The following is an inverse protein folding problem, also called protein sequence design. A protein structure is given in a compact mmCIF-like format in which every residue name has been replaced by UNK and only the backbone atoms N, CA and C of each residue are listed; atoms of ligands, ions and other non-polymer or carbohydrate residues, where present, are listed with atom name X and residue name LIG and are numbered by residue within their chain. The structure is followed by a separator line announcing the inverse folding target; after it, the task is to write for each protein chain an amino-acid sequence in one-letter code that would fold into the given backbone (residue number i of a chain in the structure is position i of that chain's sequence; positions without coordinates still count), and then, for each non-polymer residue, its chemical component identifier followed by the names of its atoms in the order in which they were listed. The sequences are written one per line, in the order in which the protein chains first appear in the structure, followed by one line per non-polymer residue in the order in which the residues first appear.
data_IF_997665986039
#
_entry.id   IF_997665986039
#
_cell.length_a   1.000
_cell.length_b   1.000
_cell.length_c   1.000
_cell.angle_alpha   90.00
_cell.angle_beta   90.00
_cell.angle_gamma   90.00
#
_symmetry.space_group_name_H-M   'P 1'
#
loop_
_entity.id
_entity.type
_entity.pdbx_description
1 polymer ?
#
# COMPACT_ATOMS: atom_id res chain seq x y z
N UNK A 1 24.30 -0.65 -3.83
CA UNK A 1 23.75 -1.73 -4.99
C UNK A 1 23.28 -0.57 -6.29
N UNK A 2 23.61 -0.51 -7.10
CA UNK A 2 22.89 0.19 -8.60
C UNK A 2 21.51 -0.69 -8.85
N UNK A 3 20.72 0.34 -8.42
CA UNK A 3 18.99 0.16 -9.37
C UNK A 3 18.57 0.94 -10.31
N UNK A 4 18.35 0.15 -11.46
CA UNK A 4 17.95 1.50 -12.33
C UNK A 4 16.30 1.92 -12.77
N UNK A 5 16.05 0.22 -11.98
CA UNK A 5 14.42 0.96 -11.81
C UNK A 5 13.57 -0.04 -10.91
N UNK A 6 12.45 0.29 -10.17
CA UNK A 6 11.76 -0.61 -9.38
C UNK A 6 10.28 -0.83 -10.15
N UNK A 7 10.04 -1.93 -10.34
CA UNK A 7 8.74 -3.01 -10.14
C UNK A 7 8.34 -2.94 -8.79
N UNK A 8 6.54 -2.25 -8.68
CA UNK A 8 5.69 -2.35 -7.45
C UNK A 8 5.19 -3.91 -7.52
N UNK A 9 5.08 -4.69 -6.75
CA UNK A 9 5.12 -6.25 -6.13
C UNK A 9 4.29 -5.99 -4.41
N UNK A 10 4.26 -4.72 -4.09
CA UNK A 10 3.61 -4.07 -2.77
C UNK A 10 2.32 -4.68 -2.70
N UNK A 11 1.85 -5.57 -1.62
CA UNK A 11 0.45 -5.75 -1.07
C UNK A 11 -0.64 -4.52 -0.09
N UNK A 12 0.49 -3.59 0.21
CA UNK A 12 0.13 -2.13 1.14
C UNK A 12 0.62 -1.10 1.11
N UNK A 13 0.01 -0.38 1.54
CA UNK A 13 0.08 1.59 1.34
C UNK A 13 1.72 1.70 2.10
N UNK A 14 1.85 1.64 3.38
CA UNK A 14 3.00 1.75 3.60
C UNK A 14 4.63 1.35 2.80
N UNK A 15 4.59 0.54 2.31
CA UNK A 15 5.58 0.30 1.41
C UNK A 15 5.49 0.86 0.48
N UNK A 16 4.58 1.18 -0.19
CA UNK A 16 4.18 1.83 -1.82
C UNK A 16 4.27 3.35 -1.38
N UNK A 17 3.91 4.04 -0.11
CA UNK A 17 4.55 5.28 0.16
C UNK A 17 5.88 5.61 0.47
N UNK A 18 6.75 4.47 0.87
CA UNK A 18 8.12 4.36 1.36
C UNK A 18 8.66 4.30 -0.52
N UNK A 19 8.36 3.67 -1.05
CA UNK A 19 9.03 3.45 -2.30
C UNK A 19 8.78 4.87 -3.24
N UNK A 20 7.64 5.42 -2.61
CA UNK A 20 7.55 6.88 -3.63
C UNK A 20 8.35 7.52 -3.28
N UNK A 21 8.61 7.79 -1.80
CA UNK A 21 9.49 8.78 -0.64
C UNK A 21 10.71 8.55 -1.66
N UNK A 22 11.33 6.91 -1.37
CA UNK A 22 12.76 6.99 -1.99
C UNK A 22 12.93 6.85 -3.18
N UNK A 23 12.05 7.18 -4.47
CA UNK A 23 11.72 7.32 -5.93
C UNK A 23 11.99 8.27 -6.09
N UNK A 24 11.36 9.36 -6.00
CA UNK A 24 11.61 10.66 -5.74
C UNK A 24 12.77 11.15 -5.14
N UNK A 25 13.11 10.80 -3.89
CA UNK A 25 14.31 11.71 -3.36
C UNK A 25 15.08 11.14 -4.21
N UNK A 26 15.12 10.07 -4.48
CA UNK A 26 16.83 9.37 -5.96
C UNK A 26 16.39 9.47 -7.27
N UNK A 27 15.74 10.07 -7.57
CA UNK A 27 14.92 10.56 -9.09
C UNK A 27 15.15 9.02 -9.57
N UNK A 28 14.67 8.02 -9.15
CA UNK A 28 14.99 6.29 -9.22
C UNK A 28 13.04 6.08 -10.18
N UNK A 29 13.39 6.07 -11.64
CA UNK A 29 11.93 5.18 -12.39
C UNK A 29 11.39 4.50 -11.53
N UNK A 30 10.30 4.05 -11.12
CA UNK A 30 9.34 2.88 -10.82
C UNK A 30 7.88 2.78 -11.00
N UNK A 31 7.62 1.45 -11.22
CA UNK A 31 6.43 1.06 -12.20
C UNK A 31 5.28 0.45 -10.73
N UNK A 32 4.77 1.52 -10.60
CA UNK A 32 3.35 1.40 -9.59
C UNK A 32 2.84 0.71 -9.97
N UNK A 33 2.40 -0.91 -9.08
CA UNK A 33 1.21 -1.51 -9.38
C UNK A 33 0.02 -1.90 -8.19
N UNK A 34 -1.16 -2.40 -8.45
CA UNK A 34 -1.79 -2.63 -7.27
C UNK A 34 -3.07 -3.68 -7.54
N UNK A 35 -3.46 -4.09 -7.28
CA UNK A 35 -4.29 -5.23 -7.96
C UNK A 35 -5.17 -5.65 -6.04
N UNK A 36 -6.57 -5.96 -6.28
CA UNK A 36 -7.67 -6.17 -5.33
C UNK A 36 -9.02 -6.22 -6.10
N UNK A 37 -9.42 -7.76 -5.56
CA UNK A 37 -10.97 -8.19 -6.15
C UNK A 37 -10.71 -8.33 -7.35
N UNK A 38 -11.47 -7.93 -8.17
CA UNK A 38 -11.34 -7.97 -9.83
C UNK A 38 -10.26 -6.59 -10.22
N UNK A 39 -10.03 -6.14 -9.75
CA UNK A 39 -9.28 -4.56 -10.03
C UNK A 39 -7.84 -4.38 -10.43
N UNK A 40 -7.11 -3.79 -11.08
CA UNK A 40 -6.12 -3.62 -10.85
C UNK A 40 -5.74 -2.09 -11.49
N UNK A 41 -4.64 -1.25 -11.30
CA UNK A 41 -3.78 -0.15 -11.66
C UNK A 41 -2.63 -0.45 -11.87
N UNK A 42 -1.98 0.54 -12.23
CA UNK A 42 -0.55 0.75 -12.94
C UNK A 42 -0.33 2.00 -13.48
N UNK A 43 0.80 2.65 -13.19
CA UNK A 43 1.29 3.76 -13.68
C UNK A 43 2.96 3.63 -13.81
N UNK A 44 3.43 3.96 -15.07
CA UNK A 44 4.79 4.78 -14.73
C UNK A 44 5.12 5.99 -14.11
N UNK A 45 6.28 6.30 -12.96
CA UNK A 45 6.60 7.35 -12.61
C UNK A 45 8.05 7.35 -12.69
N UNK A 46 7.56 8.35 -13.06
CA UNK A 46 9.03 8.90 -13.76
C UNK A 46 9.23 10.46 -12.87
N UNK A 47 10.50 10.49 -12.12
CA UNK A 47 10.78 11.65 -10.81
C UNK A 47 10.80 12.65 -11.81
N UNK A 48 10.12 14.03 -11.53
CA UNK A 48 10.56 15.31 -12.10
C UNK A 48 9.90 15.33 -13.81
N UNK A 49 9.60 13.87 -14.18
CA UNK A 49 8.77 13.99 -15.67
C UNK A 49 6.89 13.53 -15.31
N UNK A 50 6.63 12.79 -14.73
CA UNK A 50 5.06 12.33 -14.36
C UNK A 50 5.13 12.88 -12.82
N UNK A 51 3.92 13.10 -12.87
CA UNK A 51 3.46 12.69 -11.07
C UNK A 51 3.84 11.69 -10.19
N UNK A 52 3.75 11.85 -9.07
CA UNK A 52 4.58 10.20 -8.16
C UNK A 52 3.11 10.16 -7.76
N UNK A 53 3.05 9.07 -7.05
CA UNK A 53 1.98 8.58 -6.09
C UNK A 53 1.09 9.14 -5.24
N UNK A 54 2.12 10.18 -4.74
CA UNK A 54 1.32 11.39 -3.27
C UNK A 54 1.29 12.86 -4.38
N UNK A 55 1.25 12.79 -5.54
CA UNK A 55 0.40 13.49 -6.28
C UNK A 55 -1.14 13.30 -6.94
N UNK A 56 -1.15 11.73 -6.98
CA UNK A 56 -2.58 11.17 -7.62
C UNK A 56 -3.38 11.02 -6.07
N UNK A 57 -2.99 10.27 -5.15
CA UNK A 57 -3.05 10.26 -3.71
C UNK A 57 -1.99 10.49 -2.91
N UNK A 58 -2.86 12.19 -2.28
CA UNK A 58 -1.86 12.38 -1.00
C UNK A 58 -1.82 11.57 0.08
N UNK A 59 -2.62 10.92 0.42
CA UNK A 59 -2.51 10.09 1.71
C UNK A 59 -3.00 8.75 1.46
N UNK A 60 -2.44 7.78 1.91
CA UNK A 60 -3.23 6.19 1.97
C UNK A 60 -4.62 6.75 2.55
N UNK A 61 -5.82 5.92 1.91
CA UNK A 61 -7.34 6.00 2.77
C UNK A 61 -7.10 5.24 4.18
N UNK A 62 -8.05 5.55 5.07
CA UNK A 62 -8.04 5.02 6.20
C UNK A 62 -8.41 3.63 6.30
N UNK A 63 -7.57 2.76 6.68
CA UNK A 63 -7.64 1.12 7.37
C UNK A 63 -8.60 0.99 6.75
N UNK A 64 -9.58 1.06 7.39
CA UNK A 64 -11.12 0.79 7.42
C UNK A 64 -11.77 0.31 6.01
N UNK A 65 -11.44 1.71 5.20
CA UNK A 65 -11.53 1.64 4.01
C UNK A 65 -10.87 0.99 2.68
N UNK A 66 -9.41 0.39 3.53
CA UNK A 66 -8.62 -0.14 2.49
C UNK A 66 -8.56 -1.80 2.56
N UNK A 67 -9.36 -1.98 0.87
CA UNK A 67 -9.41 -3.79 0.60
C UNK A 67 -8.44 -4.67 0.59
N UNK A 68 -7.97 -5.63 1.73
CA UNK A 68 -6.54 -6.90 1.31
C UNK A 68 -6.80 -7.24 0.29
N UNK A 69 -5.90 -8.17 -0.10
CA UNK A 69 -6.20 -9.23 -0.91
C UNK A 69 -6.53 -10.58 0.03
N UNK A 70 -6.72 -10.21 1.35
CA UNK A 70 -7.31 -11.53 2.27
C UNK A 70 -8.60 -11.02 2.70
N UNK A 71 -8.79 -10.01 2.46
CA UNK A 71 -10.18 -9.15 3.10
C UNK A 71 -11.29 -9.39 1.96
N UNK A 72 -10.76 -8.74 0.49
CA UNK A 72 -11.35 -9.03 -0.57
C UNK A 72 -11.33 -10.04 -2.20
N UNK A 73 -10.29 -10.44 -1.31
CA UNK A 73 -9.37 -12.06 -2.46
C UNK A 73 -8.93 -10.88 -3.51
N UNK A 74 -8.16 -11.76 -4.47
CA UNK A 74 -7.78 -11.11 -5.79
C UNK A 74 -7.69 -12.29 -6.91
N UNK A 75 -8.33 -11.77 -8.16
CA UNK A 75 -8.72 -12.42 -8.98
C UNK A 75 -6.95 -12.39 -9.60
N UNK A 76 -6.63 -13.69 -9.79
CA UNK A 76 -5.18 -14.02 -10.54
C UNK A 76 -4.72 -13.65 -11.83
N UNK A 77 -5.47 -13.62 -12.98
CA UNK A 77 -5.81 -12.91 -13.92
C UNK A 77 -5.48 -11.46 -14.21
N UNK A 78 -5.78 -10.95 -13.22
CA UNK A 78 -6.28 -9.24 -13.03
C UNK A 78 -4.40 -8.95 -12.66
N UNK A 79 -3.75 -9.89 -11.50
CA UNK A 79 -2.42 -9.50 -10.89
C UNK A 79 -1.38 -9.76 -12.23
N UNK A 80 -1.76 -11.04 -13.12
CA UNK A 80 -1.21 -11.16 -14.24
C UNK A 80 -1.44 -9.99 -15.13
N UNK A 81 -2.28 -9.07 -15.80
CA UNK A 81 -2.57 -8.43 -16.88
C UNK A 81 -1.73 -6.66 -16.00
N UNK A 82 -1.99 -6.73 -15.06
CA UNK A 82 -0.85 -5.81 -14.40
C UNK A 82 0.38 -5.91 -14.53
N UNK A 83 0.79 -6.85 -13.65
CA UNK A 83 2.38 -7.33 -13.81
C UNK A 83 2.81 -7.24 -15.61
N UNK A 84 2.22 -7.65 -16.41
CA UNK A 84 2.43 -7.73 -18.12
C UNK A 84 2.56 -6.06 -18.37
N UNK A 85 1.42 -5.25 -17.70
CA UNK A 85 1.98 -3.83 -17.99
C UNK A 85 3.28 -3.65 -17.76
N UNK A 86 3.28 -3.77 -15.89
CA UNK A 86 4.73 -2.85 -15.55
C UNK A 86 5.66 -3.25 -16.10
N UNK A 87 5.79 -4.63 -16.54
CA UNK A 87 6.84 -5.31 -17.23
C UNK A 87 7.12 -4.30 -18.86
N UNK A 88 6.49 -4.37 -19.64
CA UNK A 88 6.58 -3.26 -20.81
C UNK A 88 7.00 -2.07 -20.25
N UNK A 89 6.91 -1.03 -19.23
CA UNK A 89 7.34 0.02 -19.01
C UNK A 89 8.59 0.42 -18.70
N UNK A 90 8.78 -0.92 -17.53
CA UNK A 90 9.85 -1.50 -17.10
C UNK A 90 11.24 -1.58 -18.48
N UNK A 91 10.46 -2.13 -19.57
CA UNK A 91 11.53 -2.74 -20.66
C UNK A 91 11.81 -1.48 -21.32
N UNK A 92 10.73 -0.57 -21.55
CA UNK A 92 10.98 0.71 -22.03
C UNK A 92 11.83 1.76 -21.32
N UNK A 93 11.74 1.70 -20.25
CA UNK A 93 12.44 2.69 -19.09
C UNK A 93 14.05 2.19 -19.17
N UNK A 94 14.44 0.81 -19.37
CA UNK A 94 15.56 0.13 -19.20
C UNK A 94 16.26 0.13 -20.56
N UNK A 95 15.04 -0.11 -21.57
CA UNK A 95 16.06 0.16 -22.94
C UNK A 95 16.46 1.62 -23.16
N UNK A 96 16.11 2.26 -22.55
CA UNK A 96 16.26 4.08 -22.80
C UNK A 96 15.11 4.43 -23.72
N UNK A 97 13.82 4.04 -24.08
CA UNK A 97 12.73 4.41 -25.09
C UNK A 97 12.21 5.52 -23.86
N UNK A 98 12.17 6.28 -22.99
CA UNK A 98 11.95 6.94 -22.03
C UNK A 98 10.24 7.51 -23.10
N UNK A 99 10.75 8.21 -24.47
CA UNK A 99 9.84 8.94 -25.03
C UNK A 99 8.16 8.11 -25.15
N UNK A 100 8.50 6.55 -25.32
CA UNK A 100 7.31 5.78 -25.29
C UNK A 100 6.89 5.45 -24.14
N UNK A 101 7.39 5.59 -22.88
CA UNK A 101 6.65 5.31 -21.41
C UNK A 101 5.45 5.83 -21.20
N UNK A 102 4.60 5.03 -21.17
CA UNK A 102 3.47 5.74 -20.70
C UNK A 102 2.86 6.80 -19.90
N UNK A 103 2.46 8.16 -19.92
CA UNK A 103 1.88 9.21 -18.96
C UNK A 103 0.74 9.08 -18.62
N UNK A 104 0.27 7.94 -18.60
CA UNK A 104 -1.30 7.56 -18.00
C UNK A 104 -1.12 6.31 -17.19
N UNK A 105 -2.18 6.53 -16.30
CA UNK A 105 -2.05 5.72 -15.16
C UNK A 105 -3.70 4.78 -16.03
N UNK A 106 -3.19 3.32 -15.72
CA UNK A 106 -4.66 2.58 -16.50
C UNK A 106 -5.18 1.91 -14.95
N UNK A 107 -6.65 1.92 -15.18
CA UNK A 107 -7.35 1.08 -14.09
C UNK A 107 -8.17 0.11 -15.28
N UNK A 108 -8.22 -1.31 -14.70
CA UNK A 108 -8.57 -2.52 -15.26
C UNK A 108 -9.69 -3.23 -14.41
N UNK A 109 -10.74 -3.08 -14.83
CA UNK A 109 -11.64 -4.22 -14.18
C UNK A 109 -11.71 -5.19 -14.84
N UNK A 110 -11.27 -6.28 -14.72
CA UNK A 110 -11.40 -7.59 -15.77
C UNK A 110 -12.76 -8.15 -15.31
N UNK A 111 -13.36 -8.08 -14.48
CA UNK A 111 -14.63 -9.23 -14.23
C UNK A 111 -16.21 -8.31 -15.43
N UNK A 112 -16.07 -7.04 -15.30
CA UNK A 112 -16.55 -6.18 -16.16
C UNK A 112 -16.18 -5.73 -17.44
N UNK A 113 -14.78 -6.42 -17.98
CA UNK A 113 -14.32 -6.21 -19.22
C UNK A 113 -13.74 -4.70 -19.43
N UNK A 114 -13.69 -3.44 -18.20
CA UNK A 114 -13.61 -2.15 -18.03
C UNK A 114 -12.13 -1.99 -18.51
N UNK A 115 -11.88 -1.07 -19.40
CA UNK A 115 -10.29 -0.54 -19.51
C UNK A 115 -10.32 1.20 -19.16
N UNK A 116 -9.68 1.75 -18.28
CA UNK A 116 -9.98 3.08 -18.13
C UNK A 116 -8.35 3.38 -18.22
N UNK A 117 -8.11 4.51 -18.72
CA UNK A 117 -6.92 5.27 -18.94
C UNK A 117 -6.91 7.03 -18.47
N UNK A 118 -6.19 7.13 -17.46
CA UNK A 118 -6.18 8.84 -17.33
C UNK A 118 -4.62 9.39 -17.45
N UNK A 119 -4.89 10.24 -18.71
CA UNK A 119 -3.50 11.38 -18.57
C UNK A 119 -3.13 11.61 -17.22
N UNK A 120 -1.81 11.57 -17.32
CA UNK A 120 -0.83 12.27 -16.33
C UNK A 120 -0.57 13.38 -16.24
N UNK A 121 -1.17 14.33 -17.69
CA UNK A 121 -0.20 15.74 -17.95
C UNK A 121 -1.08 16.27 -16.92
N UNK A 122 -2.15 16.63 -16.34
CA UNK A 122 -2.40 17.27 -15.21
C UNK A 122 -2.97 16.83 -13.69
N UNK A 123 -1.97 17.15 -12.40
CA UNK A 123 -2.06 16.51 -11.36
C UNK A 123 -3.76 16.83 -11.03
N UNK A 124 -4.08 15.52 -10.59
CA UNK A 124 -5.76 15.95 -9.93
C UNK A 124 -5.88 16.90 -8.88
N UNK A 125 -5.06 16.95 -7.71
CA UNK A 125 -4.53 18.00 -7.09
C UNK A 125 -3.69 19.39 -7.33
N UNK A 126 -4.10 20.12 -7.45
CA UNK A 126 -3.79 21.51 -7.55
C UNK A 126 -2.58 21.83 -6.75
N UNK A 127 -2.75 21.54 -5.34
CA UNK A 127 -1.87 21.65 -4.49
C UNK A 127 -0.17 20.87 -4.62
N UNK A 128 0.39 21.90 -3.99
CA UNK A 128 2.31 21.47 -4.14
C UNK A 128 2.36 20.37 -3.63
N UNK A 129 2.71 18.81 -4.22
CA UNK A 129 2.97 17.82 -4.09
C UNK A 129 4.04 17.65 -2.78
N UNK A 130 3.94 17.26 -1.63
CA UNK A 130 4.73 17.16 -0.48
C UNK A 130 6.09 16.48 -1.02
N UNK A 131 6.04 15.24 -1.62
CA UNK A 131 7.19 15.09 -2.37
C UNK A 131 8.18 15.47 -3.58
N UNK A 132 7.08 15.88 -4.53
CA UNK A 132 7.72 16.03 -6.26
C UNK A 132 7.97 17.62 -5.80
N UNK A 133 7.26 18.25 -4.95
CA UNK A 133 7.05 20.23 -5.17
C UNK A 133 8.11 20.38 -3.87
N UNK A 134 7.65 19.94 -2.43
CA UNK A 134 8.15 20.53 -0.84
C UNK A 134 9.52 19.49 -1.06
N UNK A 135 10.07 18.31 -1.58
CA UNK A 135 10.58 17.32 -1.29
C UNK A 135 10.34 16.93 -0.08
N UNK A 136 9.85 16.44 0.51
CA UNK A 136 9.11 15.65 2.35
C UNK A 136 9.05 14.26 1.73
N UNK A 137 9.78 13.43 2.47
CA UNK A 137 10.02 12.23 2.41
C UNK A 137 9.34 11.73 3.75
N UNK A 138 8.38 11.85 4.57
CA UNK A 138 7.80 11.45 6.08
C UNK A 138 8.10 9.35 5.65
N UNK A 139 7.83 9.14 5.32
CA UNK A 139 7.80 7.68 5.00
C UNK A 139 8.97 7.06 5.15
N UNK A 140 10.10 7.78 4.14
CA UNK A 140 11.59 7.64 4.53
C UNK A 140 12.46 7.99 5.66
N UNK A 141 11.82 9.17 6.10
CA UNK A 141 12.39 9.53 7.37
C UNK A 141 11.90 8.79 8.59
N UNK A 142 11.08 7.61 8.66
CA UNK A 142 10.32 7.31 9.24
C UNK A 142 9.39 7.57 10.11
N UNK A 143 8.58 9.15 9.92
CA UNK A 143 8.08 9.92 10.44
C UNK A 143 6.52 9.43 10.48
N UNK A 144 6.52 8.28 9.37
CA UNK A 144 4.80 7.87 8.96
C UNK A 144 5.09 6.12 8.93
N UNK A 145 4.30 5.46 9.15
CA UNK A 145 4.52 4.43 9.17
C UNK A 145 4.71 3.43 10.61
N UNK A 146 4.28 2.12 10.60
CA UNK A 146 4.03 1.22 11.70
C UNK A 146 5.51 1.38 12.34
N UNK A 147 5.60 1.91 13.94
CA UNK A 147 6.71 1.23 15.12
C UNK A 147 6.37 -0.15 15.71
N UNK A 148 6.95 -0.52 15.83
CA UNK A 148 7.02 -2.01 15.85
C UNK A 148 7.78 -2.53 17.54
N UNK A 149 7.46 -3.15 18.54
CA UNK A 149 7.93 -3.18 20.12
C UNK A 149 7.90 -4.53 20.54
N UNK A 150 8.27 -5.32 20.34
CA UNK A 150 8.92 -7.25 20.91
C UNK A 150 8.45 -6.82 22.17
N UNK A 151 7.36 -7.50 22.40
CA UNK A 151 6.67 -7.63 24.18
C UNK A 151 7.27 -8.73 24.58
N UNK A 152 8.69 -8.91 25.30
CA UNK A 152 9.38 -9.70 26.14
C UNK A 152 8.53 -10.80 27.07
N UNK A 153 8.39 -12.04 26.77
CA UNK A 153 7.68 -13.06 27.24
C UNK A 153 6.37 -13.37 26.86
N UNK A 154 5.89 -12.76 25.81
CA UNK A 154 4.34 -13.00 25.50
C UNK A 154 4.17 -13.39 23.92
N UNK A 155 5.03 -13.76 23.76
CA UNK A 155 5.11 -14.09 22.12
C UNK A 155 4.10 -13.47 21.16
N UNK A 156 4.95 -11.83 21.29
CA UNK A 156 3.87 -10.90 20.47
C UNK A 156 4.43 -9.84 20.13
N UNK A 157 4.63 -8.98 19.01
CA UNK A 157 5.08 -7.55 19.11
C UNK A 157 3.85 -6.73 19.08
N UNK A 158 3.78 -5.63 19.20
CA UNK A 158 3.03 -4.56 19.43
C UNK A 158 3.67 -3.53 18.27
N UNK A 159 2.83 -3.32 17.41
CA UNK A 159 2.76 -2.28 16.32
C UNK A 159 1.99 -0.77 16.83
N UNK A 160 2.68 0.21 16.48
CA UNK A 160 1.60 1.27 16.89
C UNK A 160 2.27 2.18 15.22
N UNK A 161 1.06 2.71 14.48
CA UNK A 161 0.75 3.36 13.84
C UNK A 161 0.89 5.19 13.72
N UNK A 162 1.78 5.62 13.27
CA UNK A 162 2.51 7.26 13.80
C UNK A 162 1.26 8.11 13.17
N UNK A 163 0.05 7.53 12.43
CA UNK A 163 -1.13 8.30 12.31
C UNK A 163 -2.40 8.02 12.84
N UNK A 164 -2.24 7.53 13.61
CA UNK A 164 -2.92 6.26 14.78
C UNK A 164 -3.95 6.63 15.41
N UNK A 165 -5.14 6.73 14.91
CA UNK A 165 -6.72 6.69 15.01
C UNK A 165 -7.91 5.76 14.02
N UNK A 166 -8.13 4.38 14.58
CA UNK A 166 -9.10 3.91 13.50
C UNK A 166 -10.56 4.61 13.82
N UNK A 167 -10.53 4.91 12.44
CA UNK A 167 -12.09 5.96 12.50
C UNK A 167 -13.42 5.40 12.89
N UNK A 168 -13.53 4.23 13.01
CA UNK A 168 -15.09 3.07 12.62
C UNK A 168 -14.15 1.56 13.41
N UNK A 169 -13.79 0.98 14.45
CA UNK A 169 -13.82 -0.27 14.96
C UNK A 169 -15.17 -1.45 14.39
N UNK A 170 -16.20 -0.39 14.44
CA UNK A 170 -17.39 -1.08 13.86
C UNK A 170 -16.89 -1.55 12.46
N UNK A 171 -16.65 -0.28 11.68
CA UNK A 171 -16.56 -1.13 10.31
C UNK A 171 -15.18 -1.76 10.24
N UNK A 172 -14.08 -1.57 10.45
CA UNK A 172 -13.23 -2.77 11.11
C UNK A 172 -13.70 -3.94 11.37
N UNK A 173 -14.39 -4.27 12.42
CA UNK A 173 -15.18 -5.30 12.64
C UNK A 173 -15.24 -6.18 11.91
N UNK A 174 -16.73 -5.23 10.56
CA UNK A 174 -17.15 -6.06 9.85
C UNK A 174 -16.25 -6.44 8.90
N UNK A 175 -15.15 -5.42 7.94
CA UNK A 175 -14.35 -5.91 7.11
C UNK A 175 -13.42 -7.01 7.66
N UNK A 176 -13.24 -7.56 9.04
CA UNK A 176 -12.85 -8.48 9.36
C UNK A 176 -12.89 -9.90 9.15
N UNK A 177 -14.59 -9.51 9.84
CA UNK A 177 -15.19 -10.95 9.76
C UNK A 177 -15.39 -12.02 8.48
N UNK A 178 -14.75 -11.45 7.47
CA UNK A 178 -14.58 -12.32 6.49
C UNK A 178 -13.08 -12.88 5.84
N UNK A 179 -12.35 -12.84 7.32
CA UNK A 179 -10.49 -13.39 7.07
C UNK A 179 -10.57 -14.49 8.35
N UNK A 180 -11.92 -14.11 9.21
CA UNK A 180 -11.33 -14.91 10.50
C UNK A 180 -12.63 -14.83 11.88
N UNK A 181 -12.38 -15.61 12.86
CA UNK A 181 -13.03 -15.11 14.40
C UNK A 181 -12.96 -14.02 14.37
N UNK A 182 -13.59 -12.77 14.71
CA UNK A 182 -13.89 -11.40 15.06
C UNK A 182 -14.95 -11.60 16.07
N UNK A 183 -13.91 -10.90 17.15
CA UNK A 183 -15.10 -10.37 18.92
C UNK A 183 -14.45 -8.76 18.94
N UNK A 184 -15.41 -8.05 19.33
CA UNK A 184 -15.60 -6.55 18.89
C UNK A 184 -15.89 -5.78 20.14
N UNK A 185 -15.82 -5.24 20.78
CA UNK A 185 -16.10 -4.02 21.19
C UNK A 185 -15.78 -2.33 21.47
N UNK A 186 -16.50 -1.39 22.31
CA UNK A 186 -15.98 0.00 22.13
C UNK A 186 -14.63 0.19 22.11
N UNK A 187 -13.96 -0.53 22.53
CA UNK A 187 -12.44 -0.24 23.03
C UNK A 187 -11.25 -1.25 21.80
N UNK A 188 -11.86 -1.92 21.21
CA UNK A 188 -11.11 -2.87 20.57
C UNK A 188 -11.35 -3.91 19.32
N UNK A 189 -11.10 -4.05 18.33
CA UNK A 189 -11.54 -5.86 18.16
C UNK A 189 -10.37 -6.49 17.53
N UNK A 190 -10.72 -7.97 17.83
CA UNK A 190 -9.91 -8.68 18.01
C UNK A 190 -10.47 -9.52 16.82
N UNK A 191 -8.79 -10.32 16.06
CA UNK A 191 -9.05 -10.69 15.18
C UNK A 191 -8.37 -12.33 15.54
N UNK A 192 -8.83 -13.62 15.14
CA UNK A 192 -8.23 -14.78 15.21
C UNK A 192 -8.22 -15.51 14.04
N UNK A 193 -7.18 -15.24 13.57
CA UNK A 193 -6.87 -15.92 12.06
C UNK A 193 -5.49 -16.98 11.96
N UNK A 194 -5.11 -18.10 11.62
CA UNK A 194 -4.01 -19.18 11.18
C UNK A 194 -3.89 -19.17 13.11
N UNK A 195 -2.15 -19.22 12.84
CA UNK A 195 -1.78 -18.97 13.71
C UNK A 195 -1.74 -18.02 14.81
N UNK A 196 -2.35 -17.07 14.27
CA UNK A 196 -2.39 -16.07 14.91
C UNK A 196 -3.24 -14.88 15.67
N UNK A 197 -2.92 -13.72 16.74
CA UNK A 197 -4.02 -13.01 17.01
C UNK A 197 -3.62 -11.72 17.05
N UNK A 198 -4.30 -11.18 16.56
CA UNK A 198 -4.19 -9.34 16.09
C UNK A 198 -5.83 -8.79 17.18
N UNK A 199 -4.84 -7.87 18.34
CA UNK A 199 -5.40 -7.14 18.50
C UNK A 199 -5.66 -5.75 18.58
N UNK A 200 -6.57 -5.16 18.17
CA UNK A 200 -6.52 -3.81 17.21
C UNK A 200 -7.03 -2.61 18.41
N UNK A 201 -6.59 -1.66 18.43
CA UNK A 201 -7.15 -0.67 19.57
C UNK A 201 -8.14 0.63 18.97
N UNK A 202 -8.54 1.21 19.62
CA UNK A 202 -9.23 2.62 19.09
C UNK A 202 -8.25 3.53 19.06
N UNK A 203 -6.88 3.39 19.76
CA UNK A 203 -5.76 4.42 19.49
C UNK A 203 -4.65 4.05 18.49
N UNK A 204 -5.25 3.31 17.41
CA UNK A 204 -3.96 2.56 16.66
C UNK A 204 -3.04 2.23 17.09
N UNK A 205 -3.00 1.41 17.96
CA UNK A 205 -2.04 0.35 18.66
C UNK A 205 -3.01 -0.90 17.95
N UNK A 206 -1.82 -1.82 17.93
CA UNK A 206 -2.10 -3.24 17.54
C UNK A 206 -1.19 -4.44 18.47
N UNK A 207 -2.03 -4.97 18.81
CA UNK A 207 -1.06 -6.34 19.40
C UNK A 207 -0.77 -7.55 18.35
N UNK A 208 0.26 -8.37 17.95
CA UNK A 208 -0.18 -9.27 17.01
C UNK A 208 0.88 -10.34 17.65
N UNK A 209 -0.14 -11.17 18.32
CA UNK A 209 0.18 -12.75 19.37
C UNK A 209 0.45 -13.22 18.13
N UNK A 210 1.45 -14.41 18.63
CA UNK A 210 1.92 -15.76 17.25
C UNK A 210 3.49 -15.53 16.76
N UNK A 211 4.01 -14.38 17.01
CA UNK A 211 5.45 -14.18 16.45
C UNK A 211 6.10 -13.38 17.44
N UNK A 212 7.27 -13.12 17.30
CA UNK A 212 8.60 -12.10 18.22
C UNK A 212 8.96 -11.31 17.34
N UNK A 213 8.84 -11.72 15.86
CA UNK A 213 9.43 -10.80 14.86
C UNK A 213 8.47 -9.61 14.37
N UNK A 214 9.30 -8.65 14.66
CA UNK A 214 8.39 -7.27 13.58
C UNK A 214 8.29 -7.19 12.78
N UNK A 215 8.98 -7.55 11.44
CA UNK A 215 8.97 -7.95 10.39
C UNK A 215 7.97 -8.73 10.33
N UNK A 216 7.87 -9.84 10.28
CA UNK A 216 6.32 -10.65 10.45
C UNK A 216 4.97 -9.72 10.40
N UNK A 217 5.14 -9.63 12.28
CA UNK A 217 3.90 -8.81 13.08
C UNK A 217 3.68 -7.96 11.37
N UNK A 218 4.54 -7.10 10.85
CA UNK A 218 3.74 -5.88 10.14
C UNK A 218 3.15 -7.03 8.89
N UNK A 219 4.18 -7.38 8.19
CA UNK A 219 3.52 -8.29 7.40
C UNK A 219 2.28 -9.07 7.67
N UNK A 220 1.79 -9.56 8.85
CA UNK A 220 0.74 -9.67 9.22
C UNK A 220 -0.24 -8.95 9.50
N UNK A 221 -0.26 -8.10 10.00
CA UNK A 221 -0.85 -6.68 9.84
C UNK A 221 -1.49 -6.12 8.67
N UNK A 222 -0.52 -5.87 7.76
CA UNK A 222 -0.70 -5.43 6.40
C UNK A 222 -1.62 -6.37 6.02
N UNK A 223 -1.37 -7.67 6.00
CA UNK A 223 -2.20 -8.20 5.10
C UNK A 223 -3.97 -8.41 5.67
N UNK A 224 -4.11 -8.35 6.94
CA UNK A 224 -5.72 -8.31 7.10
C UNK A 224 -6.12 -6.79 7.38
N UNK A 225 -5.15 -6.23 8.25
CA UNK A 225 -5.96 -4.67 8.63
C UNK A 225 -5.73 -3.50 7.10
N UNK A 226 -4.21 -3.41 6.71
CA UNK A 226 -4.07 -2.98 5.85
C UNK A 226 -2.66 -1.51 6.70
N UNK A 227 -2.38 -1.15 6.09
CA UNK A 227 -1.00 -0.59 6.23
C UNK A 227 -1.06 1.07 5.13
#
# INVERSE_FOLDING_TARGET
ENVDCVVDGADNFEIRYLLNDYAVANRLPWVFGGCVGCEGQTMAILPGETPCLACILPEPPPVELQPTCETAGVLGPAVSVIAALQAVEAIKILSGNRDAVSRRMSVINLWDGNLRSMGLSNRPNPDPCRACDRREFPWLEGLRGSSAVTLCGRHAVQLRDAGGQHASLAELAEKLSATGTVTSNDYLVRLEVDDYTLTIFAGGRTIVTGTDDPAQARAIHARYVGG
#
